data_IF_763366869090
#
_entry.id   IF_763366869090
#
_cell.length_a   1.000
_cell.length_b   1.000
_cell.length_c   1.000
_cell.angle_alpha   90.00
_cell.angle_beta   90.00
_cell.angle_gamma   90.00
#
_symmetry.space_group_name_H-M   'P 1'
#
loop_
_entity.id
_entity.type
_entity.pdbx_description
1 polymer ?
#
# COMPACT_ATOMS: atom_id res chain seq x y z
N UNK A 1 -21.61 0.84 -11.44
CA UNK A 1 -21.30 1.93 -11.24
C UNK A 1 -20.88 3.02 -12.10
N UNK A 2 -20.97 4.38 -11.73
CA UNK A 2 -20.55 5.85 -12.35
C UNK A 2 -19.56 5.84 -12.69
N UNK A 3 -19.38 5.79 -14.28
CA UNK A 3 -18.10 6.38 -14.67
C UNK A 3 -16.97 6.84 -13.92
N UNK A 4 -17.19 8.31 -13.15
CA UNK A 4 -16.28 8.68 -12.49
C UNK A 4 -15.71 7.59 -11.41
N UNK A 5 -16.21 6.82 -10.62
CA UNK A 5 -15.88 5.90 -9.95
C UNK A 5 -15.05 4.84 -10.81
N UNK A 6 -14.85 4.35 -11.95
CA UNK A 6 -13.68 3.87 -12.74
C UNK A 6 -12.73 4.38 -13.02
N UNK A 7 -12.84 6.01 -13.30
CA UNK A 7 -11.99 7.14 -12.96
C UNK A 7 -11.04 7.02 -12.00
N UNK A 8 -12.03 7.32 -10.88
CA UNK A 8 -10.84 7.20 -9.41
C UNK A 8 -10.01 5.93 -8.77
N UNK A 9 -10.75 5.03 -9.07
CA UNK A 9 -10.20 3.66 -8.70
C UNK A 9 -8.73 3.50 -10.40
N UNK A 10 -9.23 3.87 -11.50
CA UNK A 10 -7.86 3.69 -12.49
C UNK A 10 -7.07 4.35 -11.85
N UNK A 11 -6.93 5.68 -11.80
CA UNK A 11 -6.38 6.85 -11.37
C UNK A 11 -5.54 6.27 -9.83
N UNK A 12 -5.91 5.78 -9.09
CA UNK A 12 -5.32 4.58 -8.13
C UNK A 12 -4.71 3.54 -8.33
N UNK A 13 -5.03 2.64 -9.33
CA UNK A 13 -4.93 1.77 -9.48
C UNK A 13 -3.40 1.50 -10.56
N UNK A 14 -3.67 2.80 -11.61
CA UNK A 14 -2.53 3.01 -12.65
C UNK A 14 -1.87 3.80 -11.87
N UNK A 15 -2.16 5.01 -11.34
CA UNK A 15 -1.10 5.51 -10.77
C UNK A 15 -0.09 5.37 -9.74
N UNK A 16 -0.51 5.20 -9.18
CA UNK A 16 0.49 4.11 -7.54
C UNK A 16 1.79 3.51 -8.20
N UNK A 17 1.64 2.43 -8.99
CA UNK A 17 2.77 1.39 -9.61
C UNK A 17 3.47 2.49 -10.58
N UNK A 18 2.70 3.38 -11.44
CA UNK A 18 3.45 4.20 -12.65
C UNK A 18 4.45 5.25 -11.76
N UNK A 19 3.65 5.78 -10.64
CA UNK A 19 4.46 7.10 -9.89
C UNK A 19 5.67 5.99 -9.29
N UNK A 20 5.71 5.17 -8.48
CA UNK A 20 6.35 4.42 -7.97
C UNK A 20 7.69 3.69 -9.10
N UNK A 21 7.65 3.71 -10.35
CA UNK A 21 8.37 2.98 -11.29
C UNK A 21 9.01 4.64 -11.80
N UNK A 22 8.48 5.18 -11.94
CA UNK A 22 9.20 6.66 -12.25
C UNK A 22 9.86 7.24 -11.33
N UNK A 23 9.64 7.45 -9.71
CA UNK A 23 10.43 7.64 -9.54
C UNK A 23 11.99 6.51 -8.99
N UNK A 24 11.71 5.19 -9.58
CA UNK A 24 13.09 4.39 -9.70
C UNK A 24 13.65 4.14 -11.11
N UNK A 25 13.31 4.82 -12.09
CA UNK A 25 13.06 4.68 -13.32
C UNK A 25 14.72 5.37 -13.29
N UNK A 26 15.12 6.43 -13.30
CA UNK A 26 16.46 6.70 -12.89
C UNK A 26 17.25 6.31 -12.79
N UNK A 27 17.27 5.83 -11.31
CA UNK A 27 18.24 4.11 -10.90
C UNK A 27 18.18 2.97 -11.69
N UNK A 28 17.11 2.91 -11.56
CA UNK A 28 16.93 1.31 -12.27
C UNK A 28 16.10 0.91 -13.23
N UNK A 29 16.35 1.81 -14.55
CA UNK A 29 14.93 1.42 -15.19
C UNK A 29 14.20 -0.09 -15.72
N UNK A 30 14.99 -0.90 -16.17
CA UNK A 30 14.78 -2.13 -15.91
C UNK A 30 13.74 -2.93 -14.89
N UNK A 31 13.86 -2.22 -14.31
CA UNK A 31 13.14 -2.67 -12.39
C UNK A 31 11.87 -1.95 -12.46
N UNK A 32 12.07 -0.71 -12.83
CA UNK A 32 10.73 0.11 -13.11
C UNK A 32 9.84 -0.47 -14.29
N UNK A 33 10.39 -0.60 -15.84
CA UNK A 33 9.75 -1.12 -16.25
C UNK A 33 8.82 -2.39 -16.03
N UNK A 34 10.04 -3.15 -15.42
CA UNK A 34 9.18 -4.82 -15.21
C UNK A 34 8.46 -4.76 -14.08
N UNK A 35 8.50 -3.65 -13.04
CA UNK A 35 7.19 -3.02 -12.01
C UNK A 35 6.34 -3.00 -12.38
N UNK A 36 6.05 -2.13 -13.63
CA UNK A 36 5.12 -1.58 -14.38
C UNK A 36 3.79 -2.66 -15.29
N UNK A 37 4.65 -3.06 -15.77
CA UNK A 37 4.50 -4.77 -16.71
C UNK A 37 4.12 -5.17 -15.61
N UNK A 38 4.86 -5.99 -14.67
CA UNK A 38 4.09 -6.94 -13.91
C UNK A 38 2.95 -6.67 -13.27
N UNK A 39 2.61 -5.20 -12.78
CA UNK A 39 1.32 -4.69 -11.69
C UNK A 39 0.33 -4.82 -13.05
N UNK A 40 0.34 -4.17 -13.98
CA UNK A 40 -0.75 -3.63 -15.21
C UNK A 40 -0.81 -5.35 -15.16
N UNK A 41 -0.27 -6.23 -15.79
CA UNK A 41 -0.86 -8.10 -16.50
C UNK A 41 -1.69 -8.31 -15.46
N UNK A 42 -1.22 -8.21 -13.71
CA UNK A 42 -1.53 -8.38 -12.45
C UNK A 42 -3.07 -8.09 -12.69
N UNK A 43 -3.38 -6.61 -12.82
CA UNK A 43 -3.98 -5.73 -12.98
C UNK A 43 -5.55 -6.46 -14.01
N UNK A 44 -4.87 -6.68 -14.85
CA UNK A 44 -5.80 -6.92 -15.98
C UNK A 44 -6.41 -8.41 -15.41
N UNK A 45 -5.49 -9.74 -15.18
CA UNK A 45 -5.77 -10.55 -14.17
C UNK A 45 -6.66 -10.79 -13.52
N UNK A 46 -6.45 -9.60 -12.41
CA UNK A 46 -7.24 -9.66 -11.19
C UNK A 46 -9.34 -8.87 -11.70
N UNK A 47 -8.63 -8.38 -12.62
CA UNK A 47 -10.20 -7.47 -13.04
C UNK A 47 -10.73 -8.84 -14.52
N UNK A 48 -10.14 -9.70 -14.68
CA UNK A 48 -10.78 -10.60 -15.79
C UNK A 48 -11.60 -11.79 -14.18
N UNK A 49 -10.66 -11.69 -13.23
CA UNK A 49 -11.22 -12.99 -11.70
C UNK A 49 -12.31 -12.34 -11.42
N UNK A 50 -12.35 -11.13 -11.44
CA UNK A 50 -13.47 -10.08 -10.92
C UNK A 50 -14.81 -10.50 -11.90
N UNK A 51 -14.43 -10.47 -13.38
CA UNK A 51 -15.65 -10.62 -14.23
C UNK A 51 -15.60 -11.58 -13.97
N UNK A 52 -15.26 -13.10 -13.75
CA UNK A 52 -15.80 -14.19 -13.84
C UNK A 52 -16.84 -14.16 -12.32
N UNK A 53 -16.62 -13.66 -11.63
CA UNK A 53 -16.90 -13.74 -10.40
C UNK A 53 -16.42 -14.32 -8.77
N UNK A 54 -15.31 -14.83 -9.43
CA UNK A 54 -13.98 -15.26 -8.65
C UNK A 54 -14.16 -14.51 -7.22
N UNK A 55 -13.98 -13.23 -7.08
CA UNK A 55 -14.42 -12.84 -5.67
C UNK A 55 -15.35 -12.01 -5.18
N UNK A 56 -16.53 -12.67 -6.15
CA UNK A 56 -17.92 -13.08 -5.04
C UNK A 56 -18.07 -13.63 -4.15
N UNK A 57 -18.38 -13.45 -3.16
CA UNK A 57 -18.89 -13.68 -1.57
C UNK A 57 -20.00 -14.84 -1.62
N UNK A 58 -20.06 -15.98 -1.77
CA UNK A 58 -21.13 -16.86 -1.70
C UNK A 58 -21.73 -16.83 0.07
N UNK A 59 -23.19 -16.66 0.35
CA UNK A 59 -23.71 -16.65 1.60
C UNK A 59 -23.39 -18.41 1.68
N UNK A 60 -23.38 -19.42 1.12
CA UNK A 60 -22.92 -20.78 1.06
C UNK A 60 -21.40 -21.53 1.92
N UNK A 61 -20.19 -20.52 0.85
CA UNK A 61 -19.26 -21.09 1.23
C UNK A 61 -18.46 -19.68 1.23
N UNK A 62 -16.84 -20.40 2.22
CA UNK A 62 -15.88 -19.63 2.18
C UNK A 62 -14.92 -19.44 1.29
N UNK A 63 -15.37 -17.79 0.29
CA UNK A 63 -14.15 -17.96 -0.41
C UNK A 63 -12.79 -16.83 -0.11
N UNK A 64 -11.55 -17.85 -0.22
CA UNK A 64 -10.79 -17.23 0.45
C UNK A 64 -9.89 -15.95 -0.75
N UNK A 65 -10.15 -16.13 -1.75
CA UNK A 65 -9.67 -15.81 -3.24
C UNK A 65 -8.99 -14.51 -3.42
N UNK A 66 -9.85 -13.06 -2.48
CA UNK A 66 -9.41 -12.07 -2.46
C UNK A 66 -7.97 -12.02 -1.59
N UNK A 67 -8.31 -12.34 -0.39
CA UNK A 67 -6.96 -12.76 0.36
C UNK A 67 -6.28 -12.66 0.14
N UNK A 68 -6.39 -14.19 -0.99
CA UNK A 68 -5.29 -14.76 -1.18
C UNK A 68 -4.38 -13.92 -2.18
N UNK A 69 -5.06 -13.35 -2.94
CA UNK A 69 -4.87 -12.00 -4.14
C UNK A 69 -3.89 -10.59 -3.32
N UNK A 70 -4.94 -10.47 -2.26
CA UNK A 70 -3.84 -9.60 -2.04
C UNK A 70 -2.50 -9.77 -0.78
N UNK A 71 -2.63 -11.02 -0.17
CA UNK A 71 -1.48 -11.39 0.69
C UNK A 71 -0.66 -11.61 -0.41
N UNK A 72 -0.90 -12.47 -1.30
CA UNK A 72 0.15 -13.09 -2.28
C UNK A 72 0.70 -12.00 -3.00
N UNK A 73 0.14 -11.01 -3.90
CA UNK A 73 0.95 -9.72 -3.97
C UNK A 73 1.97 -8.91 -3.12
N UNK A 74 1.49 -8.59 -2.10
CA UNK A 74 2.08 -8.08 -0.83
C UNK A 74 3.34 -9.14 -0.82
N UNK A 75 3.48 -10.57 -0.66
CA UNK A 75 4.56 -11.65 -0.16
C UNK A 75 5.45 -11.58 -1.60
N UNK A 76 4.74 -11.47 -2.70
CA UNK A 76 5.76 -11.17 -4.05
C UNK A 76 6.26 -10.26 -4.26
N UNK A 77 5.59 -9.06 -3.91
CA UNK A 77 6.76 -7.65 -4.00
C UNK A 77 7.75 -7.63 -2.69
N UNK A 78 7.39 -8.11 -1.61
CA UNK A 78 8.71 -8.04 -0.32
C UNK A 78 9.53 -9.36 -0.69
N UNK A 79 9.22 -10.11 -1.64
CA UNK A 79 10.14 -11.34 -1.83
C UNK A 79 11.31 -10.41 -3.48
N UNK A 80 10.56 -9.94 -4.02
CA UNK A 80 10.91 -9.40 -5.45
C UNK A 80 12.15 -8.18 -4.70
N UNK A 81 11.71 -7.50 -3.91
CA UNK A 81 12.97 -6.85 -2.93
C UNK A 81 14.05 -7.21 -2.42
N UNK A 82 14.33 -8.60 -2.52
CA UNK A 82 15.31 -9.49 -2.40
C UNK A 82 16.21 -9.45 -3.78
N UNK A 83 15.68 -9.81 -4.71
CA UNK A 83 16.14 -9.68 -5.73
C UNK A 83 17.44 -8.98 -6.21
N UNK A 84 18.71 -8.87 -6.19
CA UNK A 84 19.79 -8.31 -6.48
C UNK A 84 19.50 -6.65 -7.48
N UNK A 85 19.05 -6.44 -8.25
CA UNK A 85 18.72 -5.36 -9.13
C UNK A 85 17.45 -4.13 -8.44
N UNK A 86 16.75 -5.19 -7.72
CA UNK A 86 15.46 -4.19 -6.75
C UNK A 86 16.37 -4.11 -5.40
N UNK A 87 17.10 -4.89 -4.34
CA UNK A 87 17.79 -4.14 -3.49
C UNK A 87 18.87 -3.19 -3.71
N UNK A 88 19.65 -3.22 -5.45
CA UNK A 88 20.43 -2.01 -4.99
C UNK A 88 19.58 -0.95 -5.41
N UNK A 89 18.41 -0.86 -6.10
CA UNK A 89 17.57 0.51 -6.74
C UNK A 89 16.72 1.04 -5.18
N UNK A 90 16.93 0.24 -4.08
CA UNK A 90 15.92 0.40 -2.85
C UNK A 90 17.76 0.70 -1.97
N UNK A 91 18.76 0.55 -2.38
CA UNK A 91 20.17 1.12 -1.81
C UNK A 91 19.96 2.75 -1.38
N UNK A 92 19.73 3.44 -2.48
CA UNK A 92 19.85 4.63 -2.46
C UNK A 92 19.26 5.95 -1.07
N UNK A 93 20.22 6.51 -0.69
CA UNK A 93 20.28 7.32 0.31
C UNK A 93 18.43 7.84 0.17
N UNK A 94 17.75 8.27 -0.58
CA UNK A 94 16.49 9.51 -0.96
C UNK A 94 15.92 8.30 -0.89
N UNK A 95 15.49 6.83 -0.69
CA UNK A 95 14.41 5.79 -1.37
C UNK A 95 13.65 5.87 -0.28
N UNK A 96 13.71 6.28 1.02
CA UNK A 96 12.32 6.04 1.58
C UNK A 96 11.46 7.60 1.45
N UNK A 97 12.25 8.38 0.58
CA UNK A 97 11.23 9.46 0.45
C UNK A 97 10.74 9.35 -0.99
N UNK A 98 11.12 8.13 -1.75
CA UNK A 98 10.88 7.65 -3.01
C UNK A 98 9.52 6.49 -2.77
N UNK A 99 9.76 5.84 -1.91
CA UNK A 99 8.50 4.75 -1.42
C UNK A 99 7.38 5.64 -0.92
N UNK A 100 7.74 6.65 0.18
CA UNK A 100 6.42 7.50 0.69
C UNK A 100 5.85 8.26 -0.22
N UNK A 101 6.21 8.41 -1.50
CA UNK A 101 5.59 9.64 -2.31
C UNK A 101 4.27 9.06 -3.40
N UNK A 102 4.30 7.94 -3.36
CA UNK A 102 3.53 7.32 -3.93
C UNK A 102 2.24 7.30 -3.46
N UNK A 103 2.22 7.45 -2.02
CA UNK A 103 0.91 7.40 -1.02
C UNK A 103 0.23 8.72 -1.39
N UNK A 104 0.74 9.80 -1.71
CA UNK A 104 0.15 10.86 -2.24
C UNK A 104 -1.33 10.18 -2.79
N UNK A 105 -1.53 9.34 -3.86
CA UNK A 105 -3.02 8.96 -4.79
C UNK A 105 -4.03 8.20 -3.69
N UNK A 106 -3.17 8.20 -2.85
CA UNK A 106 -4.35 7.75 -1.35
C UNK A 106 -5.60 8.80 -1.15
N UNK A 107 -5.17 10.06 -1.74
CA UNK A 107 -6.47 11.15 -1.70
C UNK A 107 -7.57 10.66 -2.62
N UNK A 108 -7.40 9.52 -3.29
CA UNK A 108 -8.39 8.52 -4.26
C UNK A 108 -10.02 8.16 -3.48
N UNK A 109 -9.32 7.91 -2.19
CA UNK A 109 -9.87 7.16 -1.03
C UNK A 109 -11.33 8.19 -0.62
N UNK A 110 -11.19 9.60 -1.26
CA UNK A 110 -12.25 10.13 -1.25
C UNK A 110 -14.13 9.08 -1.64
N UNK A 111 -12.88 8.52 -3.06
CA UNK A 111 -14.13 7.78 -3.85
C UNK A 111 -15.07 6.70 -2.87
N UNK A 112 -14.50 6.14 -1.78
CA UNK A 112 -14.97 5.22 -0.88
C UNK A 112 -16.19 6.30 -0.27
N UNK A 113 -15.93 7.54 0.25
CA UNK A 113 -17.36 8.52 0.58
C UNK A 113 -18.04 8.62 -0.75
N UNK A 114 -17.92 9.03 -1.53
CA UNK A 114 -18.78 8.97 -2.85
C UNK A 114 -19.31 7.95 -2.89
N UNK A 115 -19.25 6.60 -3.06
CA UNK A 115 -20.56 5.63 -2.87
C UNK A 115 -21.01 4.97 -2.40
N UNK A 116 -20.75 5.11 -0.82
CA UNK A 116 -21.19 5.58 0.28
C UNK A 116 -22.38 6.27 0.11
N UNK A 117 -22.11 7.56 -0.44
CA UNK A 117 -23.46 8.59 -0.79
C UNK A 117 -24.17 8.13 -1.66
N UNK A 118 -23.65 7.07 -2.88
CA UNK A 118 -24.75 6.29 -3.83
C UNK A 118 -25.00 5.43 -3.14
N UNK A 119 -25.01 5.01 -1.49
CA UNK A 119 -26.11 4.18 -1.05
C UNK A 119 -25.42 2.67 -1.16
N UNK A 120 -24.03 2.43 -2.08
CA UNK A 120 -23.68 1.33 -2.38
C UNK A 120 -22.17 0.57 -1.18
N UNK A 121 -21.79 1.19 -0.36
CA UNK A 121 -21.10 0.97 0.66
C UNK A 121 -21.58 1.66 1.75
N UNK A 122 -21.54 0.50 2.98
CA UNK A 122 -21.93 0.90 4.33
C UNK A 122 -20.56 2.12 5.35
N UNK A 123 -21.12 3.10 5.80
CA UNK A 123 -20.50 3.83 6.63
C UNK A 123 -19.18 3.09 7.70
N UNK A 124 -19.72 2.40 8.14
CA UNK A 124 -18.64 1.54 8.91
C UNK A 124 -17.36 1.04 8.26
N UNK A 125 -17.53 0.87 6.41
CA UNK A 125 -16.41 0.60 5.88
C UNK A 125 -16.01 2.01 5.38
N UNK A 126 -16.78 2.65 4.89
CA UNK A 126 -16.48 3.66 3.73
C UNK A 126 -15.55 4.95 4.66
N UNK A 127 -16.36 5.34 5.42
CA UNK A 127 -15.93 6.43 6.46
C UNK A 127 -14.43 5.91 6.83
N UNK A 128 -13.44 5.07 7.60
CA UNK A 128 -12.83 4.79 8.14
C UNK A 128 -11.99 4.19 6.80
N UNK A 129 -11.73 3.70 5.90
CA UNK A 129 -11.28 3.65 4.73
C UNK A 129 -11.02 5.21 3.77
N UNK A 130 -12.17 5.84 3.82
CA UNK A 130 -11.77 6.48 2.62
C UNK A 130 -10.91 7.75 3.46
N UNK A 131 -11.25 8.58 4.48
CA UNK A 131 -10.78 9.57 5.28
C UNK A 131 -9.60 9.23 5.59
N UNK A 132 -9.25 7.29 6.13
CA UNK A 132 -7.53 7.22 6.36
C UNK A 132 -7.32 7.28 5.04
N UNK A 133 -7.44 6.83 4.16
CA UNK A 133 -6.90 6.95 2.90
C UNK A 133 -6.24 8.22 2.44
N UNK A 134 -7.57 9.40 2.52
CA UNK A 134 -7.06 11.10 2.54
C UNK A 134 -6.14 11.37 3.76
N UNK A 135 -6.10 11.09 4.45
CA UNK A 135 -5.26 11.35 5.80
C UNK A 135 -3.37 11.44 5.13
N UNK A 136 -3.66 9.58 5.09
CA UNK A 136 -2.38 9.20 4.60
C UNK A 136 -1.67 10.19 3.29
N UNK A 137 -2.94 9.85 2.21
CA UNK A 137 -2.33 10.73 1.18
C UNK A 137 -2.01 12.28 1.09
N UNK A 138 -2.69 12.74 2.04
CA UNK A 138 -2.43 14.48 2.06
C UNK A 138 -1.17 14.30 3.03
N UNK A 139 -1.05 13.26 3.76
CA UNK A 139 0.26 13.47 4.61
C UNK A 139 1.82 13.39 3.78
N UNK A 140 1.44 12.34 2.67
CA UNK A 140 2.65 12.07 1.97
C UNK A 140 3.68 12.81 1.24
N UNK A 141 3.21 14.07 1.03
CA UNK A 141 4.03 15.15 0.14
C UNK A 141 4.91 15.61 1.25
N UNK A 142 3.84 16.10 2.40
CA UNK A 142 4.90 16.67 3.37
C UNK A 142 6.28 15.53 3.98
N UNK A 143 5.72 14.14 4.30
CA UNK A 143 7.10 13.64 4.50
C UNK A 143 8.11 13.72 3.77
N UNK A 144 7.61 13.10 2.34
CA UNK A 144 8.44 12.81 1.13
C UNK A 144 9.21 14.12 1.61
N UNK A 145 8.84 15.24 1.70
CA UNK A 145 9.76 16.50 1.44
C UNK A 145 10.45 16.48 2.51
N UNK A 146 10.00 16.42 3.96
CA UNK A 146 10.63 16.51 4.65
C UNK A 146 12.41 14.79 4.76
N UNK A 147 11.72 14.01 4.56
CA UNK A 147 13.09 12.73 4.24
C UNK A 147 14.04 13.29 3.28
N UNK A 148 13.87 14.05 2.17
CA UNK A 148 14.66 14.77 1.19
C UNK A 148 15.44 15.77 1.88
N UNK A 149 14.90 16.64 3.00
CA UNK A 149 16.19 17.52 3.62
C UNK A 149 16.48 16.57 4.79
N UNK A 150 17.10 15.67 4.98
CA UNK A 150 17.45 14.88 5.67
C UNK A 150 16.82 14.70 7.29
N UNK A 151 15.49 14.73 7.34
CA UNK A 151 15.00 14.57 8.60
C UNK A 151 14.10 12.98 8.32
N UNK A 152 13.76 12.52 9.53
CA UNK A 152 13.43 11.46 9.42
C UNK A 152 12.01 11.55 10.54
N UNK A 153 11.65 12.33 11.32
CA UNK A 153 11.16 12.54 12.00
C UNK A 153 9.75 12.49 11.31
N UNK A 154 8.68 11.70 12.47
CA UNK A 154 7.32 11.69 11.82
C UNK A 154 7.37 10.37 10.53
N UNK A 155 8.16 9.58 9.94
CA UNK A 155 8.46 8.74 9.20
C UNK A 155 8.24 7.78 9.24
N UNK A 156 8.33 7.15 10.94
CA UNK A 156 7.91 6.04 11.32
C UNK A 156 6.71 5.87 11.45
N UNK A 157 6.30 6.75 12.12
CA UNK A 157 4.51 6.92 12.30
C UNK A 157 3.68 7.07 11.14
N UNK A 158 4.18 7.85 10.13
CA UNK A 158 3.47 7.70 8.58
C UNK A 158 3.66 6.88 8.13
N UNK A 159 4.15 5.90 8.38
CA UNK A 159 3.95 4.32 7.67
C UNK A 159 3.44 3.81 8.85
N UNK A 160 3.51 3.63 9.96
CA UNK A 160 2.71 2.39 10.68
C UNK A 160 0.97 3.23 10.80
N UNK A 161 1.31 4.31 10.70
CA UNK A 161 -0.63 4.62 10.69
C UNK A 161 -0.89 4.56 9.08
N UNK A 162 -0.27 4.35 7.65
CA UNK A 162 -1.13 4.10 6.79
C UNK A 162 -0.61 2.22 6.83
N UNK A 163 -0.25 1.89 7.46
CA UNK A 163 -0.39 0.33 7.51
C UNK A 163 -1.70 -0.20 8.67
N UNK A 164 -1.64 0.55 9.54
CA UNK A 164 -3.31 0.59 10.33
C UNK A 164 -4.31 1.04 9.70
N UNK A 165 -4.40 2.08 9.24
CA UNK A 165 -5.16 2.14 8.03
C UNK A 165 -5.99 1.31 7.20
N UNK A 166 -5.00 0.64 6.21
CA UNK A 166 -5.16 -0.47 5.43
C UNK A 166 -5.48 -1.77 5.95
N UNK A 167 -5.01 -2.04 7.23
CA UNK A 167 -5.24 -2.71 7.98
C UNK A 167 -7.20 -3.18 8.04
N UNK A 168 -7.15 -1.75 8.75
CA UNK A 168 -8.36 -1.32 9.51
C UNK A 168 -9.36 -1.78 8.86
N UNK A 169 -9.04 -0.70 7.19
CA UNK A 169 -10.04 -1.00 5.95
C UNK A 169 -10.17 -2.64 5.40
N UNK A 170 -8.75 -3.29 5.48
CA UNK A 170 -9.59 -4.56 4.84
C UNK A 170 -10.19 -5.61 5.67
N UNK A 171 -9.55 -5.29 7.18
CA UNK A 171 -10.63 -6.35 8.30
C UNK A 171 -12.16 -5.81 8.57
N UNK A 172 -12.16 -4.81 8.26
CA UNK A 172 -13.55 -4.23 8.17
C UNK A 172 -14.28 -4.87 6.66
N UNK A 173 -13.50 -4.69 5.72
CA UNK A 173 -14.16 -5.15 4.28
C UNK A 173 -14.65 -6.78 4.41
N UNK A 174 -13.74 -7.67 5.45
CA UNK A 174 -13.96 -8.95 5.27
C UNK A 174 -15.00 -9.26 6.19
N UNK A 175 -14.83 -8.72 7.80
CA UNK A 175 -15.69 -8.57 8.45
C UNK A 175 -17.18 -8.11 8.24
N UNK A 176 -17.91 -7.23 7.47
CA UNK A 176 -18.29 -6.68 6.95
C UNK A 176 -19.76 -7.50 5.68
N UNK A 177 -18.46 -8.37 4.80
CA UNK A 177 -18.69 -8.98 3.96
C UNK A 177 -19.74 -9.97 4.10
N UNK A 178 -21.03 -10.23 2.95
CA UNK A 178 -21.95 -11.50 3.25
C UNK A 178 -21.28 -13.17 3.43
N UNK A 179 -21.68 -13.53 3.24
CA UNK A 179 -21.61 -15.30 3.85
C UNK A 179 -20.98 -15.73 5.51
N UNK A 180 -20.42 -16.84 5.27
CA UNK A 180 -20.24 -17.47 7.14
C UNK A 180 -19.22 -16.87 7.88
N UNK A 181 -18.51 -15.94 7.52
CA UNK A 181 -17.43 -15.23 7.99
C UNK A 181 -17.60 -13.54 8.44
N UNK A 182 -19.07 -13.06 8.07
CA UNK A 182 -19.82 -12.07 8.48
C UNK A 182 -19.80 -11.97 9.96
N UNK A 183 -19.61 -10.96 10.29
CA UNK A 183 -19.82 -10.43 12.08
C UNK A 183 -20.17 -9.52 11.92
N UNK A 184 -19.75 -8.55 11.08
CA UNK A 184 -20.97 -6.78 11.16
C UNK A 184 -21.41 -7.13 9.98
N UNK A 185 -23.10 -6.96 10.64
CA UNK A 185 -24.27 -6.92 10.33
C UNK A 185 -24.36 -5.35 9.83
N UNK A 186 -24.52 -5.00 7.89
CA UNK A 186 -24.56 -3.77 7.84
C UNK A 186 -25.51 -3.33 6.19
N UNK A 187 -26.50 -2.55 6.54
CA UNK A 187 -26.75 -2.35 5.02
C UNK A 187 -26.23 -0.69 4.53
N UNK A 188 -26.15 -0.86 3.27
CA UNK A 188 -25.21 -1.68 2.57
C UNK A 188 -24.57 -2.60 2.64
N UNK A 189 -23.98 -3.92 2.35
CA UNK A 189 -22.87 -4.70 2.39
C UNK A 189 -21.52 -4.30 2.23
N UNK A 190 -20.54 -4.55 2.40
CA UNK A 190 -18.81 -4.33 1.43
C UNK A 190 -18.58 -5.26 0.05
N UNK A 191 -19.94 -6.13 -0.28
CA UNK A 191 -19.86 -6.88 -1.99
C UNK A 191 -19.74 -5.94 -2.82
N UNK A 192 -19.89 -4.52 -2.61
CA UNK A 192 -19.79 -3.71 -3.78
C UNK A 192 -17.81 -3.62 -3.47
N UNK A 193 -17.11 -4.08 -2.76
CA UNK A 193 -15.79 -3.93 -2.90
C UNK A 193 -15.04 -5.23 -3.39
N UNK A 194 -16.05 -6.25 -3.84
CA UNK A 194 -15.66 -7.38 -4.41
C UNK A 194 -16.18 -7.49 -6.13
N UNK A 195 -16.36 -6.33 -5.96
CA UNK A 195 -17.21 -6.14 -7.69
C UNK A 195 -16.28 -5.18 -8.57
N UNK A 196 -16.30 -4.89 -9.55
CA UNK A 196 -15.38 -4.12 -10.78
C UNK A 196 -16.31 -2.67 -10.50
N UNK A 197 -15.49 -1.62 -10.53
CA UNK A 197 -14.22 -1.35 -10.52
C UNK A 197 -13.49 -1.45 -9.17
N UNK A 198 -13.95 -1.45 -7.94
CA UNK A 198 -13.87 -1.39 -6.29
C UNK A 198 -12.60 -2.36 -6.33
N UNK A 199 -12.81 -3.83 -6.78
CA UNK A 199 -12.22 -4.74 -6.34
C UNK A 199 -10.75 -4.57 -6.74
N UNK A 200 -10.42 -3.76 -7.58
CA UNK A 200 -9.07 -3.34 -8.43
C UNK A 200 -8.35 -3.12 -7.12
N UNK A 201 -8.70 -2.10 -6.23
CA UNK A 201 -8.26 -1.44 -5.08
C UNK A 201 -7.87 -2.52 -4.34
N UNK A 202 -8.29 -3.18 -3.39
CA UNK A 202 -8.03 -4.66 -2.49
C UNK A 202 -6.78 -5.97 -3.40
N UNK A 203 -6.91 -5.42 -4.39
CA UNK A 203 -5.92 -6.38 -5.29
C UNK A 203 -5.05 -5.63 -6.05
N UNK A 204 -4.63 -4.77 -6.17
CA UNK A 204 -3.75 -3.85 -6.73
C UNK A 204 -3.22 -2.91 -6.19
N UNK A 205 -4.16 -1.63 -5.94
CA UNK A 205 -3.69 -0.58 -4.95
C UNK A 205 -3.07 -0.85 -3.66
N UNK A 206 -3.92 -1.51 -2.75
CA UNK A 206 -3.88 -2.06 -1.45
C UNK A 206 -2.16 -2.51 -1.20
N UNK A 207 -2.50 -3.64 -1.68
CA UNK A 207 -0.70 -4.48 -1.47
C UNK A 207 -0.16 -3.77 -2.07
N UNK A 208 0.19 -3.04 -2.78
CA UNK A 208 1.22 -2.33 -3.22
C UNK A 208 1.62 -1.21 -2.58
N UNK A 209 0.45 -0.62 -1.91
CA UNK A 209 0.48 0.58 -0.75
C UNK A 209 1.57 0.25 0.22
N UNK A 210 0.45 -1.23 0.96
CA UNK A 210 1.06 -1.85 1.86
C UNK A 210 2.53 -2.15 2.31
N UNK A 211 3.10 -2.74 0.94
CA UNK A 211 4.58 -2.97 0.57
C UNK A 211 5.42 -2.48 0.82
N UNK A 212 5.05 -0.96 0.19
CA UNK A 212 6.02 0.37 0.28
C UNK A 212 6.09 0.84 1.65
N UNK A 213 5.20 0.68 2.29
CA UNK A 213 5.05 1.03 3.94
C UNK A 213 5.84 0.35 4.58
N UNK A 214 5.69 -0.87 4.34
CA UNK A 214 6.76 -2.11 4.89
C UNK A 214 8.27 -1.64 4.33
N UNK A 215 8.25 -1.47 3.72
CA UNK A 215 9.85 -1.50 2.45
C UNK A 215 10.58 -0.24 3.38
N UNK A 216 9.65 0.92 3.31
CA UNK A 216 9.88 1.82 4.12
C UNK A 216 10.20 2.19 5.52
N UNK A 217 9.64 1.53 6.34
CA UNK A 217 9.92 1.28 7.95
C UNK A 217 11.78 0.24 7.71
N UNK A 218 11.45 -1.11 6.67
CA UNK A 218 12.73 -1.83 6.71
C UNK A 218 14.05 -1.12 6.79
N UNK A 219 13.97 -0.03 5.58
CA UNK A 219 15.31 1.02 5.32
C UNK A 219 15.05 1.74 6.37
N UNK A 220 14.34 2.44 7.14
CA UNK A 220 14.55 3.31 7.95
C UNK A 220 15.11 2.83 9.26
N UNK A 221 14.64 1.02 9.70
CA UNK A 221 15.70 0.58 10.35
C UNK A 221 17.17 0.37 10.29
N UNK A 222 17.32 -0.17 8.95
CA UNK A 222 18.26 -0.44 8.61
C UNK A 222 19.67 0.60 8.29
N UNK A 223 18.85 1.95 8.07
CA UNK A 223 19.69 3.19 8.19
C UNK A 223 20.23 3.35 9.98
N UNK A 224 19.23 3.68 10.57
CA UNK A 224 19.25 4.32 12.12
C UNK A 224 20.44 2.41 12.59
N UNK A 225 20.53 1.49 12.06
CA UNK A 225 20.97 0.45 12.98
C UNK A 225 22.95 0.76 12.34
N UNK A 226 23.16 1.62 10.98
CA UNK A 226 24.23 1.43 9.82
C UNK A 226 24.95 3.09 10.71
N UNK A 227 24.18 3.94 11.57
CA UNK A 227 24.58 5.16 12.13
C UNK A 227 25.05 4.84 13.26
N UNK A 228 23.74 3.83 14.30
CA UNK A 228 24.69 3.64 15.20
C UNK A 228 25.89 2.66 15.80
N UNK A 229 26.06 2.26 14.85
CA UNK A 229 27.75 1.37 14.37
C UNK A 229 28.33 1.89 14.29
N UNK A 230 28.33 3.17 13.08
CA UNK A 230 29.51 3.84 13.20
C UNK A 230 29.69 4.72 14.14
N UNK A 231 28.57 5.28 14.33
CA UNK A 231 28.87 6.11 16.16
C UNK A 231 29.50 5.19 17.15
N UNK A 232 30.08 3.92 17.61
CA UNK A 232 30.34 3.00 18.33
C UNK A 232 32.10 2.62 18.30
N UNK A 233 32.28 2.90 16.84
CA UNK A 233 33.43 2.71 15.69
C UNK A 233 34.03 3.83 15.75
N UNK A 234 33.70 5.26 16.62
CA UNK A 234 34.24 6.43 16.67
C UNK A 234 34.61 7.10 18.03
N UNK A 235 33.89 6.29 18.94
CA UNK A 235 33.69 6.56 19.83
C UNK A 235 35.40 6.89 20.21
N UNK A 236 35.71 7.54 21.76
CA UNK A 236 37.07 7.75 22.35
C UNK A 236 37.30 5.90 22.72
N UNK A 237 38.52 5.72 22.15
CA UNK A 237 39.20 4.49 22.78
C UNK A 237 39.51 4.71 24.03
N UNK A 238 38.86 3.65 24.90
CA UNK A 238 39.40 3.85 26.40
C UNK A 238 40.79 4.30 26.50
N UNK A 239 41.20 4.91 27.07
CA UNK A 239 42.64 5.26 27.63
C UNK A 239 43.32 4.51 27.98
N UNK A 240 44.48 3.67 27.44
CA UNK A 240 45.29 2.43 27.76
C UNK A 240 45.26 3.41 29.13
N UNK A 241 45.16 2.39 30.05
CA UNK A 241 45.07 2.77 32.09
C UNK A 241 46.84 2.28 31.82
N UNK A 242 47.33 3.42 32.68
CA UNK A 242 48.71 3.75 32.65
C UNK A 242 48.96 3.23 34.12
N UNK A 243 49.92 2.46 34.06
CA UNK A 243 50.65 1.63 34.97
C UNK A 243 50.84 1.90 36.48
#
# INVERSE_FOLDING_TARGET
MPSFVWALVLIGVVGLPTVTAALLYRRAPKVAVGAVVVMAAWGVVSALLAASGAYDQDASAVKPWLGIALVGVVAVLLAAARIPAVRQALAAPDTVARLVAPQVLRVVGVMFLLVMALGQLPAVFALPAGLGDMAVGIAAPFIARRLRNGSTRGAVWFNVMGIVDLVVAVSIGYLAATGPTQLIHVTPSTEAVTMLPLVLIPTVAVPLALALHVLSLLRLRSTRESHVAQGRQTGPSPDPVAR
#
